data_IF_877878920802
#
_entry.id   IF_877878920802
#
_cell.length_a   1.000
_cell.length_b   1.000
_cell.length_c   1.000
_cell.angle_alpha   90.00
_cell.angle_beta   90.00
_cell.angle_gamma   90.00
#
_symmetry.space_group_name_H-M   'P 1'
#
loop_
_entity.id
_entity.type
_entity.pdbx_description
1 polymer ?
#
# COMPACT_ATOMS: atom_id res chain seq x y z
N UNK A 1 5.84 -26.60 -17.91
CA UNK A 1 4.55 -26.24 -18.03
C UNK A 1 4.16 -24.43 -18.31
N UNK A 2 3.71 -23.58 -18.54
CA UNK A 2 3.48 -22.27 -19.21
C UNK A 2 2.32 -21.39 -18.37
N UNK A 3 2.58 -21.09 -16.79
CA UNK A 3 2.12 -20.05 -16.02
C UNK A 3 2.55 -18.72 -15.84
N UNK A 4 1.61 -17.44 -16.40
CA UNK A 4 2.08 -15.84 -16.24
C UNK A 4 1.02 -15.88 -15.09
N UNK A 5 1.63 -15.16 -13.91
CA UNK A 5 1.10 -14.96 -12.38
C UNK A 5 0.90 -13.46 -12.59
N UNK A 6 0.17 -12.74 -13.20
CA UNK A 6 0.06 -11.45 -13.01
C UNK A 6 -0.63 -10.68 -12.16
N UNK A 7 -0.14 -9.73 -11.73
CA UNK A 7 -0.84 -8.82 -10.89
C UNK A 7 -2.22 -8.51 -10.95
N UNK A 8 -3.06 -8.84 -9.72
CA UNK A 8 -4.40 -9.35 -9.35
C UNK A 8 -5.60 -7.74 -9.81
N UNK A 9 -6.78 -8.04 -10.00
CA UNK A 9 -7.36 -6.80 -10.64
C UNK A 9 -7.59 -6.26 -9.02
N UNK A 10 -7.74 -6.76 -7.89
CA UNK A 10 -8.59 -6.31 -7.02
C UNK A 10 -6.60 -5.59 -6.24
N UNK A 11 -5.78 -6.53 -5.92
CA UNK A 11 -4.72 -5.19 -5.72
C UNK A 11 -4.45 -4.04 -6.12
N UNK A 12 -4.54 -3.97 -7.46
CA UNK A 12 -4.69 -2.54 -8.64
C UNK A 12 -5.53 -1.80 -8.55
N UNK A 13 -6.71 -2.56 -7.85
CA UNK A 13 -8.11 -1.37 -7.23
C UNK A 13 -7.67 -0.75 -6.14
N UNK A 14 -7.46 -1.75 -5.21
CA UNK A 14 -6.99 -1.09 -3.68
C UNK A 14 -5.92 -0.02 -3.73
N UNK A 15 -4.60 -0.40 -4.80
CA UNK A 15 -3.94 1.00 -4.83
C UNK A 15 -3.97 1.93 -5.73
N UNK A 16 -4.93 1.86 -6.25
CA UNK A 16 -5.51 2.99 -7.05
C UNK A 16 -6.32 3.55 -6.44
N UNK A 17 -7.45 3.24 -5.20
CA UNK A 17 -8.10 4.40 -4.25
C UNK A 17 -6.94 4.54 -3.27
N UNK A 18 -5.99 3.53 -3.14
CA UNK A 18 -5.14 4.65 -2.19
C UNK A 18 -4.09 5.96 -2.84
N UNK A 19 -4.25 5.63 -3.70
CA UNK A 19 -3.41 6.60 -4.81
C UNK A 19 -4.06 8.12 -5.00
N UNK A 20 -5.45 7.86 -5.11
CA UNK A 20 -6.67 8.77 -5.15
C UNK A 20 -6.76 9.57 -4.01
N UNK A 21 -6.88 9.23 -2.75
CA UNK A 21 -6.89 9.28 -1.43
C UNK A 21 -5.27 9.90 -1.02
N UNK A 22 -4.42 9.73 -1.10
CA UNK A 22 -3.17 10.79 -0.98
C UNK A 22 -3.48 11.39 -1.90
N UNK A 23 -3.58 11.43 -2.90
CA UNK A 23 -3.43 13.07 -4.28
C UNK A 23 -4.26 13.90 -3.53
N UNK A 24 -5.90 13.31 -3.86
CA UNK A 24 -7.01 13.87 -2.93
C UNK A 24 -7.24 15.02 -2.01
N UNK A 25 -6.37 14.23 -0.83
CA UNK A 25 -5.72 14.79 0.73
C UNK A 25 -4.42 16.17 -0.25
N UNK A 26 -3.50 15.93 -0.66
CA UNK A 26 -2.30 17.18 -1.29
C UNK A 26 -3.50 17.97 -2.04
N UNK A 27 -4.14 17.54 -3.22
CA UNK A 27 -5.23 19.30 -3.69
C UNK A 27 -5.46 19.66 -2.61
N UNK A 28 -6.89 19.00 -1.98
CA UNK A 28 -7.38 20.06 -0.63
C UNK A 28 -6.55 20.46 0.43
N UNK A 29 -4.97 20.12 0.92
CA UNK A 29 -4.39 21.24 1.62
C UNK A 29 -3.50 22.29 0.43
N UNK A 30 -3.35 22.12 -0.73
CA UNK A 30 -2.67 22.71 -1.48
C UNK A 30 -3.78 23.91 -1.88
N UNK A 31 -5.31 23.49 -2.22
CA UNK A 31 -6.38 24.26 -1.96
C UNK A 31 -6.65 25.38 -1.02
N UNK A 32 -6.83 24.81 0.31
CA UNK A 32 -6.76 25.70 1.50
C UNK A 32 -5.53 26.44 1.55
N UNK A 33 -4.35 26.37 1.16
CA UNK A 33 -3.12 26.75 1.53
C UNK A 33 -3.01 27.96 0.61
N UNK A 34 -3.36 27.77 -0.49
CA UNK A 34 -2.85 28.52 -1.81
C UNK A 34 -4.20 29.84 -2.23
N UNK A 35 -5.43 29.25 -2.01
CA UNK A 35 -6.73 29.40 -2.62
C UNK A 35 -7.91 30.27 -1.43
N UNK A 36 -8.09 29.43 -1.22
CA UNK A 36 -9.22 29.35 0.17
C UNK A 36 -9.16 29.96 1.07
N UNK A 37 -7.93 29.78 2.13
CA UNK A 37 -7.41 30.25 3.27
C UNK A 37 -6.98 31.55 3.12
N UNK A 38 -6.06 32.25 1.69
CA UNK A 38 -5.78 33.13 1.73
C UNK A 38 -6.87 34.73 1.40
N UNK A 39 -7.93 33.68 0.41
CA UNK A 39 -9.06 34.46 0.42
C UNK A 39 -9.98 34.56 1.40
N UNK A 40 -10.19 33.68 2.47
CA UNK A 40 -10.64 34.05 3.79
C UNK A 40 -9.82 34.91 4.68
N UNK A 41 -8.40 35.32 4.84
CA UNK A 41 -7.57 36.09 5.23
C UNK A 41 -7.95 37.64 4.87
N UNK A 42 -8.24 37.78 3.69
CA UNK A 42 -8.08 38.65 2.54
C UNK A 42 -9.97 39.27 3.60
N UNK A 43 -10.69 38.75 3.40
CA UNK A 43 -12.19 38.74 4.53
C UNK A 43 -12.22 39.09 5.28
N UNK A 44 -11.27 38.93 6.25
CA UNK A 44 -11.22 39.03 8.05
C UNK A 44 -10.27 40.50 8.14
N UNK A 45 -9.60 40.73 6.77
CA UNK A 45 -8.95 41.69 7.30
C UNK A 45 -10.57 42.76 7.49
N UNK A 46 -10.92 42.78 5.94
CA UNK A 46 -12.51 43.59 6.15
C UNK A 46 -13.37 43.67 6.98
N UNK A 47 -13.71 42.52 7.60
CA UNK A 47 -14.50 42.54 8.66
C UNK A 47 -13.54 43.05 10.36
N UNK A 48 -12.21 43.04 10.17
CA UNK A 48 -11.79 43.60 11.44
C UNK A 48 -11.66 45.40 11.50
N UNK A 49 -11.64 46.02 10.22
CA UNK A 49 -12.25 47.20 9.46
C UNK A 49 -13.71 47.72 9.97
N UNK A 50 -14.26 46.90 9.54
CA UNK A 50 -15.57 47.22 9.72
C UNK A 50 -15.80 47.05 11.29
N UNK A 51 -15.28 46.44 11.82
CA UNK A 51 -15.59 46.38 13.19
C UNK A 51 -14.92 47.43 14.67
N UNK A 52 -13.80 47.59 13.82
CA UNK A 52 -12.86 48.62 14.23
C UNK A 52 -13.29 49.70 15.32
N UNK A 53 -14.55 50.83 14.59
CA UNK A 53 -15.41 52.03 15.69
C UNK A 53 -16.74 51.25 16.30
N UNK A 54 -17.11 50.11 15.92
CA UNK A 54 -18.01 49.52 16.56
C UNK A 54 -18.18 48.36 17.46
N UNK A 55 -16.95 47.26 18.01
CA UNK A 55 -17.11 46.57 18.65
C UNK A 55 -15.74 47.00 19.63
N UNK A 56 -16.26 46.72 20.86
CA UNK A 56 -15.27 47.07 21.85
C UNK A 56 -13.85 46.33 21.36
N UNK A 57 -12.58 46.91 21.80
CA UNK A 57 -10.94 46.25 21.49
C UNK A 57 -10.91 45.09 22.39
N UNK A 58 -10.72 44.02 22.01
CA UNK A 58 -10.25 43.03 22.53
C UNK A 58 -11.43 42.08 22.61
N UNK A 59 -12.49 42.59 21.86
CA UNK A 59 -13.41 41.42 21.53
C UNK A 59 -13.09 40.27 20.62
N UNK A 60 -13.19 39.30 20.79
CA UNK A 60 -13.00 37.83 20.08
C UNK A 60 -14.33 38.11 18.61
N UNK A 61 -13.40 38.37 17.70
CA UNK A 61 -14.40 38.81 16.27
C UNK A 61 -15.14 37.24 15.14
N UNK A 62 -15.93 36.66 16.00
CA UNK A 62 -16.22 35.62 15.51
C UNK A 62 -17.67 35.09 15.20
N UNK A 63 -18.15 34.18 14.83
CA UNK A 63 -20.00 34.22 15.08
C UNK A 63 -20.65 33.73 15.90
N UNK A 64 -19.87 33.80 17.33
CA UNK A 64 -20.38 33.43 18.31
C UNK A 64 -20.99 34.74 19.00
N UNK A 65 -20.28 36.20 18.46
CA UNK A 65 -20.63 37.72 18.90
C UNK A 65 -21.35 38.18 17.88
N UNK A 66 -22.75 38.36 18.42
CA UNK A 66 -24.10 38.55 17.61
C UNK A 66 -24.06 39.49 16.62
N UNK A 67 -23.08 40.63 17.54
CA UNK A 67 -23.01 42.14 16.70
C UNK A 67 -21.85 42.08 15.38
N UNK A 68 -21.01 41.12 15.38
CA UNK A 68 -19.97 40.79 14.98
C UNK A 68 -20.30 39.87 13.62
N UNK A 69 -21.30 38.88 14.06
CA UNK A 69 -22.29 37.91 12.92
C UNK A 69 -23.22 39.41 12.68
N UNK A 70 -23.78 40.22 12.95
CA UNK A 70 -24.53 40.83 12.48
C UNK A 70 -24.38 41.79 10.92
N UNK A 71 -23.04 42.67 11.81
CA UNK A 71 -22.44 43.64 10.62
C UNK A 71 -21.70 42.79 9.52
N UNK A 72 -20.65 41.62 9.75
CA UNK A 72 -20.54 40.57 8.40
C UNK A 72 -21.93 40.71 7.51
N UNK A 73 -22.80 39.74 7.92
CA UNK A 73 -24.20 39.32 7.17
C UNK A 73 -24.76 40.25 6.39
N UNK A 74 -24.77 41.75 6.79
CA UNK A 74 -25.09 42.86 6.33
C UNK A 74 -24.10 43.16 5.25
N UNK A 75 -23.22 43.23 5.16
CA UNK A 75 -22.08 43.59 4.77
C UNK A 75 -21.94 42.53 3.13
N UNK A 76 -21.67 41.51 3.96
CA UNK A 76 -21.55 39.92 2.81
C UNK A 76 -23.06 40.22 1.66
N UNK A 77 -24.43 40.52 2.34
CA UNK A 77 -25.37 40.53 1.81
C UNK A 77 -25.30 41.45 -0.02
N UNK A 78 -24.67 42.36 0.68
CA UNK A 78 -24.74 44.07 0.20
C UNK A 78 -23.09 43.72 -1.10
N UNK A 79 -22.45 42.78 -0.42
CA UNK A 79 -21.38 42.55 -1.82
C UNK A 79 -21.47 41.08 -2.59
N UNK A 80 -22.61 40.50 -2.57
CA UNK A 80 -22.62 39.22 -2.74
C UNK A 80 -21.57 37.88 -2.47
N UNK A 81 -21.20 38.38 -1.27
CA UNK A 81 -20.06 37.43 -0.17
C UNK A 81 -20.92 36.46 0.57
N UNK A 82 -19.66 35.36 0.93
CA UNK A 82 -20.32 34.26 1.53
C UNK A 82 -20.72 34.75 3.42
N UNK A 83 -22.06 34.32 3.34
CA UNK A 83 -22.59 35.10 5.03
C UNK A 83 -21.83 34.47 6.10
N UNK A 84 -21.21 33.34 6.07
CA UNK A 84 -20.27 32.70 6.81
C UNK A 84 -19.16 33.88 7.61
N UNK A 85 -18.98 34.02 8.60
CA UNK A 85 -18.25 35.22 9.31
C UNK A 85 -16.94 34.56 9.16
N UNK A 86 -15.51 35.55 8.55
CA UNK A 86 -14.55 34.77 8.08
C UNK A 86 -13.77 34.40 9.14
N UNK A 87 -13.01 33.46 9.19
CA UNK A 87 -11.62 32.93 10.53
C UNK A 87 -10.32 34.48 10.00
N UNK A 88 -10.18 34.22 11.52
CA UNK A 88 -8.60 34.68 11.73
C UNK A 88 -7.58 33.53 10.83
N UNK A 89 -6.80 34.16 9.91
CA UNK A 89 -5.98 33.13 9.09
C UNK A 89 -4.61 33.42 9.16
N UNK A 90 -3.62 33.56 10.10
CA UNK A 90 -2.37 33.30 9.93
C UNK A 90 -1.29 33.56 8.96
N UNK A 91 -0.14 33.87 9.26
CA UNK A 91 0.75 33.44 8.32
C UNK A 91 1.02 32.26 8.49
N UNK A 92 1.08 31.91 9.35
CA UNK A 92 1.66 30.28 10.14
C UNK A 92 0.68 29.47 9.89
N UNK A 93 -0.87 29.72 9.85
CA UNK A 93 -1.39 28.65 9.50
C UNK A 93 -1.65 28.11 8.13
N UNK A 94 -1.25 29.10 7.41
CA UNK A 94 -1.17 29.32 5.55
C UNK A 94 0.24 28.66 5.60
N UNK A 95 1.42 28.84 5.93
CA UNK A 95 2.57 28.02 5.60
C UNK A 95 2.16 26.38 6.05
N UNK A 96 1.75 26.27 7.50
CA UNK A 96 1.05 25.14 7.40
C UNK A 96 0.47 24.08 6.75
N UNK A 97 -0.37 25.02 6.35
CA UNK A 97 -1.36 24.05 4.91
C UNK A 97 -0.52 23.99 3.95
N UNK A 98 0.22 25.19 3.15
CA UNK A 98 1.03 24.51 2.04
C UNK A 98 2.17 23.64 2.77
N UNK A 99 2.57 23.51 3.89
CA UNK A 99 4.08 22.23 4.18
C UNK A 99 3.60 21.51 4.35
N UNK A 100 1.90 20.94 4.71
CA UNK A 100 1.38 19.41 4.55
C UNK A 100 1.11 19.11 3.48
N UNK A 101 0.57 20.09 2.33
CA UNK A 101 0.54 19.93 0.97
C UNK A 101 1.74 19.62 0.02
N UNK A 102 2.95 20.01 0.36
CA UNK A 102 3.79 19.98 -0.38
C UNK A 102 4.47 18.40 0.64
N UNK A 103 4.36 18.30 1.56
CA UNK A 103 4.63 16.54 2.22
C UNK A 103 3.60 15.53 1.52
N UNK A 104 2.83 15.97 1.72
CA UNK A 104 1.24 14.73 0.97
C UNK A 104 1.64 14.80 -0.72
N UNK A 105 2.36 15.73 -1.32
CA UNK A 105 2.63 15.86 -3.00
C UNK A 105 4.06 14.69 -2.68
N UNK A 106 4.67 14.78 -2.37
CA UNK A 106 6.24 14.39 -2.31
C UNK A 106 5.43 12.63 -1.97
N UNK A 107 5.21 12.39 -0.99
CA UNK A 107 4.35 10.98 -0.47
C UNK A 107 3.55 10.63 -1.82
N UNK A 108 2.76 11.37 -2.45
CA UNK A 108 2.21 10.94 -3.60
C UNK A 108 2.74 10.27 -5.11
N UNK A 109 4.00 11.17 -5.13
CA UNK A 109 5.13 11.10 -5.79
C UNK A 109 5.56 9.53 -5.72
N UNK A 110 6.60 9.53 -4.86
CA UNK A 110 7.08 8.48 -3.91
C UNK A 110 6.07 6.98 -4.43
N UNK A 111 4.44 7.25 -3.56
CA UNK A 111 3.64 6.43 -3.92
C UNK A 111 3.49 5.71 -5.60
N UNK A 112 3.05 7.07 -5.85
CA UNK A 112 2.78 6.51 -7.66
C UNK A 112 4.01 6.19 -8.49
N UNK A 113 5.46 6.54 -7.85
CA UNK A 113 6.58 5.75 -8.34
C UNK A 113 6.57 4.32 -8.07
N UNK A 114 6.70 3.94 -7.17
CA UNK A 114 6.48 2.99 -6.57
C UNK A 114 5.67 2.00 -7.43
N UNK A 115 4.35 2.31 -7.05
CA UNK A 115 3.31 1.53 -7.82
C UNK A 115 3.24 1.21 -9.15
N UNK A 116 4.05 1.97 -10.17
CA UNK A 116 4.21 1.89 -11.59
C UNK A 116 5.36 0.79 -11.41
N UNK A 117 6.30 1.05 -11.06
CA UNK A 117 7.24 0.29 -10.84
C UNK A 117 6.68 -1.01 -11.14
N UNK A 118 5.89 -1.12 -9.50
CA UNK A 118 5.32 -2.68 -9.05
C UNK A 118 4.48 -3.02 -10.11
N UNK A 119 3.84 -2.54 -10.88
CA UNK A 119 2.51 -2.75 -11.84
C UNK A 119 3.60 -3.67 -12.97
N UNK A 120 5.30 -3.26 -13.25
CA UNK A 120 6.07 -4.23 -14.41
C UNK A 120 6.38 -5.60 -13.91
N UNK A 121 5.98 -5.96 -12.43
CA UNK A 121 6.46 -7.10 -11.73
C UNK A 121 5.54 -8.33 -12.35
N UNK A 122 5.67 -9.49 -12.60
CA UNK A 122 5.06 -10.82 -12.62
C UNK A 122 6.03 -12.02 -11.84
N UNK A 123 5.35 -13.14 -12.04
CA UNK A 123 5.84 -14.60 -11.50
C UNK A 123 5.32 -15.48 -12.75
N UNK A 124 6.41 -15.66 -13.42
CA UNK A 124 6.96 -16.78 -14.53
C UNK A 124 6.82 -17.65 -14.65
N UNK A 125 6.44 -19.25 -14.74
CA UNK A 125 6.83 -20.30 -15.17
C UNK A 125 7.37 -20.70 -16.69
N UNK A 126 8.43 -21.11 -16.79
CA UNK A 126 8.72 -21.38 -18.43
C UNK A 126 9.00 -23.11 -18.06
N UNK A 127 8.66 -23.81 -18.88
CA UNK A 127 8.59 -25.12 -18.88
C UNK A 127 9.23 -26.14 -16.94
N UNK A 128 10.76 -25.42 -16.59
CA UNK A 128 10.52 -26.39 -15.22
C UNK A 128 11.39 -25.31 -14.16
N UNK A 129 11.69 -23.81 -14.84
CA UNK A 129 12.37 -22.87 -13.95
C UNK A 129 11.14 -21.76 -13.79
N UNK A 130 10.96 -21.31 -12.22
CA UNK A 130 10.37 -20.04 -12.38
C UNK A 130 10.65 -18.79 -12.12
N UNK A 131 10.33 -18.00 -13.01
CA UNK A 131 10.96 -16.52 -12.63
C UNK A 131 10.51 -16.12 -11.93
N UNK A 132 10.62 -15.65 -10.00
CA UNK A 132 10.25 -14.61 -9.16
C UNK A 132 10.25 -13.47 -9.64
N UNK A 133 8.97 -12.65 -8.83
CA UNK A 133 8.87 -11.24 -8.79
C UNK A 133 9.51 -10.04 -8.74
N UNK A 134 11.08 -10.56 -8.37
CA UNK A 134 12.27 -9.56 -7.64
C UNK A 134 13.19 -10.23 -9.28
N UNK A 135 13.13 -10.77 -10.03
CA UNK A 135 13.76 -11.38 -11.37
C UNK A 135 14.58 -12.87 -10.83
N UNK A 136 14.48 -13.18 -9.47
CA UNK A 136 15.25 -14.70 -9.15
C UNK A 136 14.40 -15.49 -9.83
N UNK A 137 15.15 -16.60 -10.81
CA UNK A 137 14.97 -17.88 -11.58
C UNK A 137 15.47 -19.00 -10.32
N UNK A 138 14.34 -19.75 -10.35
CA UNK A 138 14.59 -21.23 -9.12
C UNK A 138 13.78 -22.40 -10.21
N UNK A 139 14.76 -23.34 -10.31
CA UNK A 139 14.05 -24.55 -10.49
C UNK A 139 12.99 -25.17 -9.90
N UNK A 140 12.20 -25.92 -10.29
CA UNK A 140 10.71 -26.26 -9.52
C UNK A 140 12.02 -27.64 -8.91
N UNK A 141 12.29 -28.00 -9.15
CA UNK A 141 13.14 -29.06 -8.59
C UNK A 141 14.30 -28.35 -7.65
N UNK A 142 14.35 -27.73 -7.52
CA UNK A 142 15.49 -26.72 -6.86
C UNK A 142 14.09 -26.69 -5.30
N UNK A 143 13.04 -26.86 -5.89
CA UNK A 143 12.38 -26.13 -4.31
C UNK A 143 12.56 -27.42 -3.53
N UNK A 144 12.77 -27.09 -2.41
CA UNK A 144 12.80 -28.33 -1.23
C UNK A 144 11.63 -28.39 -0.08
N UNK A 145 11.12 -27.47 -0.45
CA UNK A 145 10.07 -27.59 0.98
C UNK A 145 8.88 -26.27 0.43
N UNK A 146 7.68 -25.92 0.70
CA UNK A 146 6.35 -24.79 0.36
C UNK A 146 6.16 -24.55 1.49
N UNK A 147 5.99 -23.39 2.54
CA UNK A 147 5.60 -22.89 3.41
C UNK A 147 4.50 -22.19 3.32
N UNK A 148 3.27 -23.48 3.34
CA UNK A 148 1.82 -22.39 3.35
C UNK A 148 1.11 -21.96 4.47
N UNK A 149 1.88 -21.54 5.51
CA UNK A 149 0.95 -21.53 7.19
C UNK A 149 0.24 -19.87 6.47
N UNK A 150 0.79 -18.96 5.92
CA UNK A 150 -0.04 -17.76 5.55
C UNK A 150 -1.15 -17.88 4.31
N UNK A 151 -1.39 -19.15 3.86
CA UNK A 151 -1.63 -19.16 1.95
C UNK A 151 -3.48 -19.26 2.81
N UNK A 152 -4.06 -19.93 3.91
CA UNK A 152 -5.65 -19.35 3.85
C UNK A 152 -5.85 -18.01 4.22
N UNK A 153 -4.97 -17.27 4.84
CA UNK A 153 -5.72 -15.92 5.21
C UNK A 153 -5.29 -15.29 4.22
N UNK A 154 -3.96 -15.13 3.67
CA UNK A 154 -3.11 -14.13 3.06
C UNK A 154 -2.97 -14.62 1.09
N UNK A 155 -3.10 -15.94 0.96
CA UNK A 155 -3.05 -16.07 -0.43
C UNK A 155 -1.25 -16.37 -0.49
N UNK A 156 -0.43 -16.30 0.66
CA UNK A 156 0.70 -16.12 0.65
C UNK A 156 1.56 -17.39 1.06
N UNK A 157 2.41 -17.97 0.08
CA UNK A 157 3.44 -19.51 -0.10
C UNK A 157 4.80 -19.02 -0.32
N UNK A 158 5.71 -19.59 0.33
CA UNK A 158 7.03 -19.46 0.53
C UNK A 158 7.92 -20.52 -0.06
N UNK A 159 8.19 -21.03 -1.57
CA UNK A 159 8.89 -21.89 -1.86
C UNK A 159 10.94 -21.69 -1.33
N UNK A 160 11.25 -22.82 -0.55
CA UNK A 160 12.32 -22.54 0.02
C UNK A 160 12.92 -23.46 -0.41
N UNK A 161 14.20 -23.04 -1.31
CA UNK A 161 14.99 -23.44 -2.12
C UNK A 161 16.63 -23.06 -1.49
N UNK A 162 17.48 -24.51 -2.04
CA UNK A 162 18.93 -23.89 -1.50
C UNK A 162 19.38 -23.28 -2.47
N UNK A 163 20.34 -22.13 -2.39
CA UNK A 163 21.06 -21.44 -3.20
C UNK A 163 22.49 -20.92 -2.68
N UNK A 164 23.46 -21.74 -3.34
CA UNK A 164 24.76 -21.56 -2.55
C UNK A 164 25.24 -22.05 -0.78
N UNK A 165 24.69 -23.20 -0.35
CA UNK A 165 24.07 -23.51 1.26
C UNK A 165 23.79 -22.58 1.78
N UNK A 166 22.46 -21.90 1.31
CA UNK A 166 21.66 -21.29 1.85
C UNK A 166 20.37 -21.18 1.51
N UNK A 167 19.52 -21.37 2.45
CA UNK A 167 18.23 -21.27 2.09
C UNK A 167 17.52 -20.32 1.60
N UNK A 168 17.04 -19.86 0.87
CA UNK A 168 16.41 -18.49 0.27
C UNK A 168 15.19 -18.99 -0.03
N UNK A 169 13.98 -18.23 0.01
CA UNK A 169 12.77 -18.29 -0.25
C UNK A 169 12.40 -17.05 -1.23
N UNK A 170 11.38 -18.33 -2.37
CA UNK A 170 10.53 -17.63 -3.16
C UNK A 170 9.44 -17.26 -2.86
N UNK A 171 8.77 -15.59 -2.79
CA UNK A 171 7.62 -15.69 -1.92
C UNK A 171 6.44 -16.00 -3.43
N UNK A 172 5.42 -16.05 -3.32
CA UNK A 172 4.65 -16.63 -4.00
C UNK A 172 2.97 -16.42 -3.69
N UNK A 173 2.56 -14.91 -3.66
CA UNK A 173 1.93 -14.71 -3.25
C UNK A 173 0.57 -14.26 -4.42
N UNK A 174 -0.62 -15.26 -4.09
CA UNK A 174 -1.08 -14.89 -5.20
C UNK A 174 -2.68 -13.83 -4.83
N UNK A 175 -2.72 -13.22 -3.44
CA UNK A 175 -3.67 -11.82 -3.70
C UNK A 175 -2.60 -10.87 -4.47
N UNK A 176 -1.21 -10.75 -4.42
CA UNK A 176 -1.10 -9.97 -5.36
C UNK A 176 -0.73 -10.31 -7.02
N UNK A 177 -0.43 -11.49 -7.30
CA UNK A 177 0.15 -12.35 -8.45
C UNK A 177 -1.33 -13.45 -8.76
N UNK A 178 -1.95 -13.56 -9.63
CA UNK A 178 -3.11 -14.18 -9.23
C UNK A 178 -2.36 -15.56 -10.62
N UNK A 179 -2.65 -16.66 -10.27
CA UNK A 179 -2.09 -17.86 -10.55
C UNK A 179 -0.96 -18.59 -9.73
N UNK A 180 -0.49 -17.81 -8.39
CA UNK A 180 0.79 -18.53 -8.15
C UNK A 180 0.11 -20.07 -7.33
N UNK A 181 -1.16 -19.99 -6.84
CA UNK A 181 -1.51 -21.43 -6.65
C UNK A 181 -1.38 -22.66 -7.39
N UNK A 182 -1.47 -22.94 -8.50
CA UNK A 182 -0.78 -23.60 -9.66
C UNK A 182 0.44 -24.06 -9.48
N UNK A 183 1.74 -22.85 -8.97
CA UNK A 183 2.95 -23.14 -9.18
C UNK A 183 3.47 -24.27 -7.95
N UNK A 184 2.06 -23.56 -6.77
CA UNK A 184 2.87 -23.79 -5.43
C UNK A 184 2.54 -25.33 -5.75
N UNK A 185 1.03 -25.98 -6.50
CA UNK A 185 0.67 -27.57 -6.26
C UNK A 185 1.71 -27.93 -7.24
N UNK A 186 2.20 -27.70 -8.00
CA UNK A 186 2.95 -28.42 -9.08
C UNK A 186 4.72 -28.33 -8.00
N UNK A 187 5.02 -27.50 -7.57
CA UNK A 187 6.08 -27.50 -6.45
C UNK A 187 5.77 -28.82 -5.65
N UNK A 188 4.39 -28.86 -5.12
CA UNK A 188 4.33 -29.88 -3.74
C UNK A 188 4.77 -31.13 -4.38
N UNK A 189 4.06 -31.61 -5.71
CA UNK A 189 3.95 -32.20 -6.47
C UNK A 189 4.81 -33.06 -6.80
N UNK A 190 6.16 -32.34 -7.36
CA UNK A 190 7.42 -32.98 -7.36
C UNK A 190 8.52 -33.20 -5.74
N UNK A 191 8.40 -32.36 -5.43
CA UNK A 191 8.92 -32.75 -3.68
C UNK A 191 8.03 -34.10 -3.26
N UNK A 192 6.85 -34.31 -3.30
CA UNK A 192 6.16 -35.44 -3.07
C UNK A 192 6.65 -36.82 -3.63
N UNK A 193 7.22 -36.26 -5.15
CA UNK A 193 7.46 -37.74 -6.29
C UNK A 193 8.85 -38.01 -5.46
N UNK A 194 9.51 -36.62 -5.15
CA UNK A 194 11.06 -37.21 -4.67
C UNK A 194 11.09 -38.00 -3.48
N UNK A 195 10.31 -37.33 -2.62
CA UNK A 195 10.37 -38.49 -1.33
C UNK A 195 9.88 -39.65 -1.58
N UNK A 196 8.77 -39.87 -2.14
CA UNK A 196 8.25 -41.19 -2.62
C UNK A 196 9.36 -42.45 -3.18
N UNK A 197 10.06 -41.74 -4.29
CA UNK A 197 11.68 -42.49 -4.77
C UNK A 197 12.55 -42.53 -4.08
N UNK A 198 13.16 -41.60 -2.83
CA UNK A 198 14.17 -42.02 -2.04
C UNK A 198 13.42 -43.09 -0.98
N UNK A 199 12.42 -43.52 -0.53
CA UNK A 199 11.59 -44.01 0.50
C UNK A 199 11.81 -46.01 -0.02
N UNK A 200 11.78 -46.47 -1.20
CA UNK A 200 11.84 -47.81 -1.65
C UNK A 200 13.04 -48.65 -1.48
N UNK A 201 13.97 -48.27 -0.72
CA UNK A 201 15.35 -48.99 -1.11
C UNK A 201 16.28 -49.27 0.19
N UNK A 202 15.33 -48.98 1.22
CA UNK A 202 16.52 -48.72 2.61
C UNK A 202 15.91 -50.20 3.36
N UNK A 203 14.67 -50.99 3.13
CA UNK A 203 14.11 -52.12 3.69
C UNK A 203 14.32 -53.36 2.70
N UNK A 204 15.44 -53.99 2.61
CA UNK A 204 15.90 -54.74 1.84
C UNK A 204 17.24 -55.68 2.04
N UNK A 205 17.93 -55.14 3.72
CA UNK A 205 19.18 -55.96 3.70
C UNK A 205 18.33 -56.23 5.06
N UNK A 206 18.16 -57.16 5.87
CA UNK A 206 18.17 -58.25 7.01
C UNK A 206 17.43 -59.27 6.98
N UNK A 207 17.60 -60.85 6.80
CA UNK A 207 17.36 -61.25 6.79
C UNK A 207 17.91 -62.54 5.80
N UNK A 208 19.12 -62.53 6.76
CA UNK A 208 19.82 -63.78 6.52
C UNK A 208 20.01 -64.77 7.73
N UNK A 209 19.13 -65.86 7.80
CA UNK A 209 19.16 -66.86 9.37
C UNK A 209 20.59 -67.23 9.39
N UNK A 210 20.82 -67.41 10.75
CA UNK A 210 22.25 -67.87 11.15
C UNK A 210 22.43 -69.42 11.08
N UNK A 211 23.16 -70.51 10.02
CA UNK A 211 23.23 -71.52 10.02
C UNK A 211 23.30 -72.23 10.83
N UNK A 212 22.72 -73.15 11.29
CA UNK A 212 22.83 -74.43 12.54
C UNK A 212 23.30 -75.19 12.15
N UNK A 213 24.99 -75.33 12.06
CA UNK A 213 25.24 -76.98 11.74
C UNK A 213 27.09 -76.86 12.14
N UNK A 214 27.00 -77.01 13.36
CA UNK A 214 28.63 -77.90 13.38
C UNK A 214 28.42 -78.28 14.77
N UNK A 215 28.39 -79.64 14.55
CA UNK A 215 28.94 -80.82 15.41
C UNK A 215 29.97 -80.91 16.04
#
# INVERSE_FOLDING_TARGET
MQIEARISKEWRRRMIFMGIMIWGSALWFASDGYLVWPAEAERYQTLVELTADQVPEGTKLTEKTPEVKRIWEAYAREHDLKTKVPKNRTAGDLAGQRGIAGFLTLIGLVFTTWFVLQHRRSVTVEGDVITGASGEKVGLDDIVEVDRRKWVDKGIAYGIYDANGKRRRLCLDDHKFIGCEAIILEAERRIKARTAATSPTDSAVADTPPDSSQT
#
